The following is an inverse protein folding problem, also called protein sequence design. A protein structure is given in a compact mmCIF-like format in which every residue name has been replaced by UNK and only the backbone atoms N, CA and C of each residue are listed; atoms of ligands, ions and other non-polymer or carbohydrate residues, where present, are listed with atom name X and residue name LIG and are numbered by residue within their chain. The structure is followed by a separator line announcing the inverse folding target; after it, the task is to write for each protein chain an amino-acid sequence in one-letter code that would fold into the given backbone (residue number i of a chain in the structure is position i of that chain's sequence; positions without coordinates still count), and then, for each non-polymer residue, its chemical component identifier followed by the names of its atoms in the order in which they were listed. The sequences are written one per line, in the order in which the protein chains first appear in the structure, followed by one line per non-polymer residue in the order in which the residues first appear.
data_IF_098659937232
#
_entry.id   IF_098659937232
#
_cell.length_a   1.000
_cell.length_b   1.000
_cell.length_c   1.000
_cell.angle_alpha   90.00
_cell.angle_beta   90.00
_cell.angle_gamma   90.00
#
_symmetry.space_group_name_H-M   'P 1'
#
loop_
_entity.id
_entity.type
_entity.pdbx_description
1 polymer ?
#
# COMPACT_ATOMS: atom_id res chain seq x y z
N UNK A 1 -32.20 -56.08 -6.35
CA UNK A 1 -32.89 -54.24 -5.93
C UNK A 1 -31.56 -53.64 -5.10
N UNK A 2 -30.28 -52.94 -5.76
CA UNK A 2 -29.19 -52.47 -5.34
C UNK A 2 -30.12 -50.74 -5.20
N UNK A 3 -29.85 -50.18 -4.59
CA UNK A 3 -30.26 -48.72 -4.64
C UNK A 3 -28.37 -48.35 -4.22
N UNK A 4 -27.97 -47.58 -5.23
CA UNK A 4 -26.77 -46.96 -5.19
C UNK A 4 -26.99 -45.49 -4.77
N UNK A 5 -26.53 -45.13 -3.24
CA UNK A 5 -26.21 -44.11 -2.86
C UNK A 5 -25.63 -42.60 -4.22
N UNK A 6 -26.35 -41.54 -4.18
CA UNK A 6 -25.70 -40.42 -4.75
C UNK A 6 -25.30 -39.64 -3.37
N UNK A 7 -24.17 -39.33 -2.85
CA UNK A 7 -23.31 -38.72 -2.27
C UNK A 7 -23.36 -37.39 -3.44
N UNK A 8 -23.90 -36.26 -3.79
CA UNK A 8 -23.52 -35.16 -3.59
C UNK A 8 -23.12 -34.73 -2.94
N UNK A 9 -21.49 -34.26 -2.79
CA UNK A 9 -20.57 -33.53 -2.47
C UNK A 9 -20.59 -32.23 -3.00
N UNK A 10 -21.14 -31.63 -2.39
CA UNK A 10 -21.47 -29.61 -2.02
C UNK A 10 -20.24 -29.30 -1.45
N UNK A 11 -19.15 -29.51 -2.69
CA UNK A 11 -17.91 -28.71 -2.62
C UNK A 11 -17.89 -27.19 -2.65
N UNK A 12 -18.12 -26.74 -0.88
CA UNK A 12 -18.43 -25.40 -0.93
C UNK A 12 -17.23 -24.63 -1.53
N UNK A 13 -16.79 -24.06 -2.33
CA UNK A 13 -15.75 -23.23 -2.68
C UNK A 13 -16.33 -22.20 -1.65
N UNK A 14 -14.96 -22.19 -0.43
CA UNK A 14 -15.03 -20.90 0.63
C UNK A 14 -14.51 -20.20 -0.55
N UNK A 15 -15.09 -19.10 -1.09
CA UNK A 15 -14.22 -17.72 -1.93
C UNK A 15 -13.94 -17.38 -0.22
N UNK A 16 -12.95 -17.42 -0.04
CA UNK A 16 -12.16 -16.91 0.88
C UNK A 16 -12.12 -15.19 0.53
N UNK A 17 -12.36 -14.32 0.91
CA UNK A 17 -12.69 -13.20 -0.06
C UNK A 17 -10.54 -12.39 1.23
N UNK A 18 -9.96 -12.91 0.43
CA UNK A 18 -8.64 -12.38 1.07
C UNK A 18 -8.58 -11.13 1.46
N UNK A 19 -8.56 -10.16 2.19
CA UNK A 19 -8.60 -8.53 2.12
C UNK A 19 -7.33 -8.79 3.00
N UNK A 20 -6.47 -7.85 2.54
CA UNK A 20 -5.38 -7.45 3.48
C UNK A 20 -5.55 -6.31 3.66
N UNK A 21 -5.43 -6.06 5.03
CA UNK A 21 -5.85 -4.84 5.80
C UNK A 21 -4.33 -4.20 6.12
N UNK A 22 -4.32 -3.02 5.86
CA UNK A 22 -3.50 -2.56 6.63
C UNK A 22 -3.05 -1.13 6.03
N UNK A 23 -2.37 -0.56 7.24
CA UNK A 23 -1.75 0.63 6.63
C UNK A 23 -0.49 1.82 7.38
N UNK A 24 0.02 2.43 6.12
CA UNK A 24 1.04 3.28 6.94
C UNK A 24 0.93 4.29 8.18
N UNK A 25 1.02 4.10 9.11
CA UNK A 25 1.17 4.97 10.31
C UNK A 25 2.46 5.79 10.12
N UNK A 26 3.57 5.77 10.06
CA UNK A 26 4.42 6.76 10.14
C UNK A 26 5.66 6.01 8.50
N UNK A 27 5.81 7.56 8.17
CA UNK A 27 4.64 8.31 8.34
C UNK A 27 3.32 8.08 7.85
N UNK A 28 2.70 9.00 8.16
CA UNK A 28 1.38 8.33 8.29
C UNK A 28 0.36 8.78 6.68
N UNK A 29 0.11 7.54 6.50
CA UNK A 29 -0.77 7.63 4.90
C UNK A 29 -2.11 8.35 5.10
N UNK A 30 -2.21 9.39 3.67
CA UNK A 30 -3.15 9.83 3.51
C UNK A 30 -4.44 9.51 4.03
N UNK A 31 -4.87 8.12 3.38
CA UNK A 31 -6.11 7.83 3.99
C UNK A 31 -6.56 7.41 5.50
N UNK A 32 -5.49 7.58 6.52
CA UNK A 32 -4.77 7.07 7.96
C UNK A 32 -4.91 8.28 8.68
N UNK A 33 -4.39 9.34 7.97
CA UNK A 33 -4.00 10.80 8.98
C UNK A 33 -4.78 11.19 9.66
N UNK A 34 -6.63 11.14 9.83
CA UNK A 34 -7.56 11.53 11.05
C UNK A 34 -7.03 10.64 12.47
N UNK A 35 -6.78 9.49 12.32
CA UNK A 35 -5.99 8.31 13.56
C UNK A 35 -5.11 9.67 14.21
N UNK A 36 -4.57 9.92 13.50
CA UNK A 36 -3.19 10.91 14.60
C UNK A 36 -3.31 12.05 14.38
N UNK A 37 -3.99 13.06 13.52
CA UNK A 37 -4.25 14.50 13.30
C UNK A 37 -5.62 15.06 13.62
N UNK A 38 -6.44 15.50 14.83
CA UNK A 38 -7.80 15.56 14.58
C UNK A 38 -8.21 16.85 13.54
N UNK A 39 -6.81 17.50 12.66
CA UNK A 39 -7.31 17.98 11.96
C UNK A 39 -8.00 17.91 10.47
N UNK A 40 -7.52 16.23 10.19
CA UNK A 40 -7.98 15.70 9.51
C UNK A 40 -10.03 15.19 9.68
N UNK A 41 -10.20 15.19 11.07
CA UNK A 41 -11.50 14.47 11.67
C UNK A 41 -12.61 15.00 10.77
N UNK A 42 -12.56 16.59 10.57
CA UNK A 42 -13.52 16.96 10.50
C UNK A 42 -14.37 16.90 8.82
N UNK A 43 -12.97 16.57 8.44
CA UNK A 43 -13.19 16.83 6.44
C UNK A 43 -13.08 15.28 5.96
N UNK A 44 -12.30 14.99 6.55
CA UNK A 44 -11.20 13.80 6.04
C UNK A 44 -11.13 12.31 7.01
N UNK A 45 -11.99 12.07 7.47
CA UNK A 45 -12.20 10.59 7.87
C UNK A 45 -12.62 9.30 6.74
N UNK A 46 -11.68 8.35 7.33
CA UNK A 46 -12.74 7.60 6.18
C UNK A 46 -12.13 6.28 6.72
N UNK A 47 -13.34 5.85 7.47
CA UNK A 47 -13.57 4.35 8.00
C UNK A 47 -12.54 3.02 7.38
N UNK A 48 -12.78 2.68 5.36
CA UNK A 48 -12.26 2.26 4.86
C UNK A 48 -10.81 1.87 4.99
N UNK A 49 -9.58 3.02 5.56
CA UNK A 49 -8.72 3.43 5.24
C UNK A 49 -7.76 2.47 5.12
N UNK A 50 -7.78 1.32 6.09
CA UNK A 50 -7.43 0.19 5.50
C UNK A 50 -7.39 -0.82 4.46
N UNK A 51 -8.54 -0.72 3.86
CA UNK A 51 -8.85 -1.06 2.66
C UNK A 51 -8.32 -0.42 1.48
N UNK A 52 -6.56 0.16 1.43
CA UNK A 52 -6.29 0.54 0.30
C UNK A 52 -5.59 -0.38 -0.78
N UNK A 53 -6.04 -1.57 -1.33
CA UNK A 53 -5.67 -2.84 -1.84
C UNK A 53 -5.97 -2.94 -2.86
N UNK A 54 -6.04 -1.41 -3.48
CA UNK A 54 -6.07 -1.37 -5.43
C UNK A 54 -7.65 -2.30 -5.89
N UNK A 55 -8.84 -1.84 -5.35
CA UNK A 55 -10.08 -2.68 -5.71
C UNK A 55 -10.11 -3.85 -5.10
N UNK A 56 -9.30 -4.69 -4.78
CA UNK A 56 -9.27 -6.09 -4.28
C UNK A 56 -8.44 -6.45 -5.47
N UNK A 57 -7.74 -8.51 -5.21
CA UNK A 57 -7.15 -8.95 -5.73
C UNK A 57 -7.49 -9.36 -7.46
N UNK A 58 -9.26 -9.45 -7.42
CA UNK A 58 -9.65 -9.94 -8.51
C UNK A 58 -9.95 -8.39 -9.48
N UNK A 59 -10.17 -7.22 -8.69
CA UNK A 59 -10.63 -6.24 -9.79
C UNK A 59 -9.13 -5.88 -10.79
N UNK A 60 -7.93 -5.96 -9.45
CA UNK A 60 -6.82 -5.27 -10.11
C UNK A 60 -6.20 -5.85 -10.97
N UNK A 61 -5.92 -7.58 -11.10
CA UNK A 61 -5.50 -8.37 -12.35
C UNK A 61 -6.27 -8.99 -13.10
N UNK A 62 -7.74 -8.82 -13.11
CA UNK A 62 -8.86 -9.23 -13.94
C UNK A 62 -8.94 -7.97 -14.92
N UNK A 63 -9.17 -7.05 -14.34
CA UNK A 63 -9.93 -5.62 -14.59
C UNK A 63 -8.82 -4.61 -15.34
N UNK A 64 -7.79 -4.52 -13.92
CA UNK A 64 -6.71 -3.31 -14.41
C UNK A 64 -5.44 -3.30 -14.57
N UNK A 65 -5.21 -5.00 -15.17
CA UNK A 65 -4.06 -5.38 -15.73
C UNK A 65 -2.42 -4.96 -14.62
N UNK A 66 -3.28 -5.27 -13.32
CA UNK A 66 -2.24 -5.28 -12.09
C UNK A 66 -2.27 -3.77 -11.52
N UNK A 67 -2.76 -3.04 -12.42
CA UNK A 67 -2.37 -1.43 -12.10
C UNK A 67 -3.02 -1.40 -10.64
N UNK A 68 -2.73 0.06 -10.03
CA UNK A 68 -3.39 0.48 -9.01
C UNK A 68 -3.00 2.21 -8.73
N UNK A 69 -3.60 2.83 -8.22
CA UNK A 69 -3.66 4.02 -7.70
C UNK A 69 -2.37 4.07 -6.78
N UNK A 70 -1.70 5.17 -6.64
CA UNK A 70 -0.80 5.48 -6.17
C UNK A 70 -0.82 5.85 -4.67
N UNK A 71 -2.29 5.81 -4.30
CA UNK A 71 -2.33 5.66 -3.18
C UNK A 71 -3.11 4.41 -2.49
N UNK A 72 -3.83 3.47 -3.31
CA UNK A 72 -4.29 2.26 -3.20
C UNK A 72 -5.87 1.90 -3.89
N UNK A 73 -5.96 3.09 -4.24
CA UNK A 73 -7.58 2.79 -4.74
C UNK A 73 -7.36 2.05 -5.94
N UNK A 74 -8.22 1.24 -6.17
CA UNK A 74 -8.77 1.29 -7.74
C UNK A 74 -8.17 1.83 -8.73
N UNK A 75 -7.93 1.42 -9.85
CA UNK A 75 -6.76 1.99 -11.01
C UNK A 75 -7.95 2.69 -11.93
N UNK A 76 -9.41 1.92 -12.49
CA UNK A 76 -9.86 2.51 -12.66
C UNK A 76 -11.51 3.61 -12.27
N UNK A 77 -11.01 3.98 -10.85
CA UNK A 77 -11.99 4.72 -10.22
C UNK A 77 -11.71 6.15 -11.25
N UNK A 78 -12.85 6.48 -11.39
CA UNK A 78 -13.05 8.00 -12.19
C UNK A 78 -12.54 9.39 -11.24
N UNK A 79 -12.60 8.90 -9.66
CA UNK A 79 -11.83 9.87 -9.26
C UNK A 79 -10.81 9.71 -8.28
N UNK A 80 -9.93 10.12 -7.86
CA UNK A 80 -8.53 9.18 -7.03
C UNK A 80 -9.07 10.31 -5.62
N UNK A 81 -9.39 10.38 -4.69
CA UNK A 81 -9.87 11.10 -3.61
C UNK A 81 -8.38 11.74 -3.23
N UNK A 82 -7.67 10.52 -2.62
CA UNK A 82 -6.35 10.86 -1.79
C UNK A 82 -5.69 11.25 -3.00
N UNK A 83 -5.74 11.45 -4.05
CA UNK A 83 -4.05 11.85 -5.05
C UNK A 83 -4.58 13.35 -5.04
N UNK A 84 -4.06 13.99 -5.50
CA UNK A 84 -3.75 15.78 -5.52
C UNK A 84 -4.77 15.82 -6.39
N UNK A 85 -5.57 17.13 -5.80
CA UNK A 85 -6.86 17.38 -6.90
C UNK A 85 -8.17 16.36 -6.11
N UNK A 86 -7.65 15.32 -5.37
CA UNK A 86 -9.22 14.73 -4.80
C UNK A 86 -9.78 15.15 -3.65
N UNK A 87 -10.87 15.43 -2.96
CA UNK A 87 -11.62 15.72 -2.11
C UNK A 87 -11.29 15.37 -0.78
N UNK A 88 -10.03 14.60 -0.91
CA UNK A 88 -9.56 14.21 0.84
C UNK A 88 -8.02 14.52 0.58
N UNK A 89 -7.69 14.97 -0.46
CA UNK A 89 -6.11 15.68 -0.24
C UNK A 89 -5.98 16.88 0.35
N UNK A 90 -4.88 17.24 1.52
CA UNK A 90 -5.04 18.09 1.65
C UNK A 90 -3.36 18.72 1.95
N UNK A 91 -2.69 18.21 0.95
CA UNK A 91 -0.83 18.55 0.85
C UNK A 91 -0.49 18.56 2.27
N UNK A 92 -1.03 18.24 3.02
CA UNK A 92 -0.45 18.57 4.60
C UNK A 92 1.00 17.73 4.82
N UNK A 93 2.24 18.73 5.22
CA UNK A 93 3.26 17.92 4.94
C UNK A 93 3.38 17.25 6.45
N UNK A 94 3.15 15.79 6.57
CA UNK A 94 3.15 15.22 7.76
C UNK A 94 4.18 14.60 8.59
N UNK A 95 5.66 14.55 7.95
CA UNK A 95 6.91 14.66 8.98
C UNK A 95 7.77 15.31 7.45
N UNK A 96 9.03 15.72 8.59
CA UNK A 96 9.86 16.13 7.81
C UNK A 96 11.18 14.96 7.80
N UNK A 97 12.49 14.90 7.21
CA UNK A 97 13.24 13.99 6.97
C UNK A 97 14.59 15.11 6.57
N UNK A 98 16.02 14.85 6.94
CA UNK A 98 17.23 14.77 6.61
C UNK A 98 17.53 14.27 5.05
N UNK A 99 17.56 14.55 4.12
CA UNK A 99 18.51 13.76 3.62
C UNK A 99 19.46 12.97 3.33
N UNK A 100 19.19 11.51 3.10
CA UNK A 100 20.29 10.43 3.25
C UNK A 100 19.85 10.03 4.92
N UNK A 101 18.67 10.46 5.59
CA UNK A 101 18.64 10.03 6.96
C UNK A 101 17.98 8.44 7.04
N UNK A 102 18.50 7.70 7.77
CA UNK A 102 17.87 6.16 8.16
C UNK A 102 16.17 6.53 8.77
N UNK A 103 15.16 6.15 8.70
CA UNK A 103 14.04 6.69 8.81
C UNK A 103 13.13 5.61 9.47
N UNK A 104 12.48 4.88 11.13
CA UNK A 104 11.65 4.22 11.56
C UNK A 104 10.29 4.50 10.55
N UNK A 105 10.06 3.03 9.82
CA UNK A 105 8.58 3.17 8.56
C UNK A 105 8.36 2.45 9.81
N UNK A 106 6.22 2.98 10.52
CA UNK A 106 5.33 1.78 10.65
C UNK A 106 4.24 1.46 10.02
N UNK A 107 4.27 0.29 9.96
CA UNK A 107 3.04 -0.59 9.07
C UNK A 107 2.11 -1.11 10.09
N UNK A 108 0.93 -0.97 10.42
CA UNK A 108 -0.03 -1.57 10.87
C UNK A 108 -1.13 -2.75 10.19
N UNK A 109 -0.92 -3.68 9.68
CA UNK A 109 -1.68 -4.82 9.42
C UNK A 109 -2.57 -5.32 10.23
N UNK A 110 -3.65 -4.92 9.84
CA UNK A 110 -4.82 -5.43 10.58
C UNK A 110 -4.81 -7.17 10.60
N UNK A 111 -4.65 -7.50 8.77
CA UNK A 111 -4.74 -8.54 8.47
C UNK A 111 -3.72 -8.92 7.35
N UNK A 112 -2.49 -9.51 8.44
CA UNK A 112 -1.11 -10.03 7.32
C UNK A 112 -1.34 -11.08 6.58
N UNK A 113 -0.98 -11.18 5.60
CA UNK A 113 -1.17 -12.26 4.60
C UNK A 113 0.07 -12.60 3.90
N UNK A 114 1.48 -12.64 4.70
CA UNK A 114 3.00 -12.69 4.23
C UNK A 114 3.12 -12.27 3.31
N UNK A 115 4.31 -11.88 2.77
CA UNK A 115 4.48 -11.56 1.60
C UNK A 115 5.98 -10.45 1.73
N UNK A 116 6.10 -9.59 1.20
CA UNK A 116 6.89 -8.29 1.39
C UNK A 116 6.44 -7.11 1.27
N UNK A 117 7.34 -6.00 1.76
CA UNK A 117 6.99 -4.49 2.27
C UNK A 117 7.85 -3.51 0.73
N UNK A 118 7.88 -2.90 0.32
CA UNK A 118 8.40 -2.14 -0.76
C UNK A 118 8.11 -0.94 -0.23
N UNK A 119 9.64 0.55 -0.14
CA UNK A 119 9.32 1.83 0.11
C UNK A 119 9.99 2.37 -1.42
N UNK A 120 8.86 3.59 -1.38
CA UNK A 120 9.42 4.70 -2.81
C UNK A 120 9.05 5.68 -2.31
N UNK A 121 9.80 6.95 -2.40
CA UNK A 121 10.08 8.43 -2.99
C UNK A 121 9.32 8.78 -3.74
N UNK A 122 8.91 9.58 -4.20
CA UNK A 122 9.05 10.78 -5.18
C UNK A 122 9.52 12.07 -4.76
N UNK A 123 9.67 12.98 -5.71
CA UNK A 123 9.71 14.62 -5.10
C UNK A 123 9.16 15.22 -6.29
N UNK A 124 7.99 16.09 -5.71
CA UNK A 124 6.85 16.76 -6.43
C UNK A 124 7.03 18.29 -6.45
N UNK A 125 8.32 18.36 -5.99
CA UNK A 125 8.45 19.86 -6.37
C UNK A 125 9.09 20.16 -7.70
N UNK A 126 9.36 19.58 -8.51
CA UNK A 126 9.37 19.02 -10.09
C UNK A 126 7.83 19.61 -11.08
N UNK A 127 6.84 18.74 -10.11
CA UNK A 127 5.46 18.91 -10.53
C UNK A 127 4.83 19.59 -9.76
N UNK A 128 4.37 20.43 -9.82
CA UNK A 128 3.54 21.47 -8.39
C UNK A 128 2.45 21.33 -8.82
N UNK A 129 1.73 21.45 -9.92
CA UNK A 129 0.29 21.26 -10.28
C UNK A 129 -0.29 19.57 -10.49
N UNK A 130 0.67 18.64 -10.24
CA UNK A 130 0.68 16.80 -10.31
C UNK A 130 0.65 16.00 -9.19
N UNK A 131 0.08 15.81 -8.82
CA UNK A 131 0.62 14.02 -7.75
C UNK A 131 1.64 13.05 -8.00
N UNK A 132 2.18 12.60 -7.43
CA UNK A 132 3.25 11.81 -7.74
C UNK A 132 2.83 10.72 -8.66
N UNK A 133 3.54 10.28 -10.07
CA UNK A 133 3.56 9.12 -10.97
C UNK A 133 4.14 8.23 -10.33
N UNK A 134 3.64 6.80 -10.66
CA UNK A 134 4.46 5.47 -10.19
C UNK A 134 5.71 5.41 -10.95
N UNK A 135 5.72 6.41 -12.49
CA UNK A 135 7.51 6.00 -12.93
C UNK A 135 8.06 7.13 -12.16
N UNK A 136 7.57 8.15 -11.05
CA UNK A 136 8.63 9.24 -10.43
C UNK A 136 9.19 8.30 -8.96
N UNK A 137 8.04 7.33 -8.59
CA UNK A 137 8.48 6.34 -7.27
C UNK A 137 9.04 5.36 -7.80
N UNK A 138 9.31 4.88 -8.60
CA UNK A 138 9.89 3.76 -9.05
C UNK A 138 11.22 4.37 -9.11
N UNK A 139 11.67 5.74 -9.35
CA UNK A 139 12.96 6.39 -9.52
C UNK A 139 13.79 6.56 -8.21
N UNK A 140 12.94 5.85 -6.91
CA UNK A 140 13.01 5.90 -5.99
C UNK A 140 13.07 4.75 -5.02
N UNK A 141 13.00 3.51 -5.16
CA UNK A 141 13.09 2.26 -4.48
C UNK A 141 14.36 2.55 -3.44
N UNK A 142 13.66 2.18 -2.62
CA UNK A 142 14.08 2.55 -0.98
C UNK A 142 14.98 1.22 -0.44
N UNK A 143 16.30 1.35 -0.23
CA UNK A 143 16.65 0.33 0.70
C UNK A 143 16.23 0.14 2.07
N UNK A 144 16.43 -1.13 2.63
CA UNK A 144 15.92 -2.08 3.85
C UNK A 144 17.64 -1.28 4.60
N UNK A 145 17.29 -0.50 5.64
CA UNK A 145 18.61 0.05 6.26
C UNK A 145 19.45 -1.22 6.50
N UNK A 146 20.54 -0.91 6.55
CA UNK A 146 21.95 -1.86 7.06
C UNK A 146 21.90 -3.15 6.12
N UNK A 147 21.10 -3.22 4.72
CA UNK A 147 20.88 -4.11 4.17
C UNK A 147 21.18 -3.61 2.76
N UNK A 148 21.54 -4.44 1.37
CA UNK A 148 21.35 -4.59 0.39
C UNK A 148 19.59 -4.78 -0.53
N UNK A 149 18.70 -5.23 0.64
CA UNK A 149 17.39 -5.42 0.12
C UNK A 149 16.64 -3.92 -0.21
N UNK A 150 15.66 -4.26 -1.22
CA UNK A 150 14.49 -3.28 -1.18
C UNK A 150 13.31 -4.14 -1.22
N UNK A 151 13.25 -5.15 -0.81
CA UNK A 151 11.95 -5.85 0.12
C UNK A 151 12.62 -6.37 1.68
N UNK A 152 11.52 -5.51 2.38
CA UNK A 152 11.77 -6.34 3.76
C UNK A 152 10.64 -7.50 3.55
N UNK A 153 10.79 -8.47 4.52
CA UNK A 153 10.53 -10.51 4.27
C UNK A 153 9.73 -10.67 5.75
N UNK A 154 10.51 -9.96 6.37
CA UNK A 154 9.62 -10.30 8.12
C UNK A 154 8.54 -9.86 8.25
N UNK A 155 7.47 -10.21 7.13
CA UNK A 155 6.19 -10.12 7.29
C UNK A 155 5.60 -11.72 7.15
N UNK A 156 5.89 -12.25 7.88
CA UNK A 156 5.63 -14.20 7.93
C UNK A 156 4.80 -15.08 8.22
N UNK A 157 4.25 -13.96 9.75
CA UNK A 157 3.18 -14.47 10.56
C UNK A 157 1.43 -13.79 10.18
N UNK A 158 1.05 -14.70 9.71
CA UNK A 158 -0.57 -14.42 10.12
C UNK A 158 -0.96 -13.58 10.84
N UNK A 159 -2.14 -13.09 11.03
CA UNK A 159 -2.71 -12.00 12.21
C UNK A 159 -2.75 -10.43 11.98
N UNK A 160 -2.70 -9.74 13.54
CA UNK A 160 -2.67 -7.94 13.21
C UNK A 160 -1.30 -7.96 14.27
N UNK A 161 -0.60 -7.05 13.78
CA UNK A 161 0.69 -6.54 13.79
C UNK A 161 1.37 -5.15 13.60
N UNK A 162 1.76 -4.45 14.38
CA UNK A 162 2.51 -3.25 13.69
C UNK A 162 4.31 -3.24 13.89
N UNK A 163 4.18 -3.54 12.49
CA UNK A 163 5.82 -3.89 11.71
C UNK A 163 6.13 -2.58 11.69
N UNK A 164 7.43 -2.10 12.22
CA UNK A 164 8.89 -1.69 12.01
C UNK A 164 9.83 -1.47 11.22
N UNK A 165 9.95 -0.89 10.24
CA UNK A 165 11.08 -1.27 8.81
C UNK A 165 12.08 -0.03 9.16
N UNK A 166 13.53 -0.25 9.18
CA UNK A 166 13.95 1.08 9.16
C UNK A 166 14.29 0.98 7.57
N UNK A 167 13.96 2.32 7.15
CA UNK A 167 14.81 2.63 5.56
C UNK A 167 15.61 3.49 4.98
N UNK A 168 16.62 3.75 4.52
CA UNK A 168 17.18 4.48 4.01
C UNK A 168 17.13 5.72 2.81
N UNK A 169 16.57 6.77 3.13
CA UNK A 169 16.26 7.78 2.50
C UNK A 169 17.42 8.51 1.29
N UNK A 170 17.17 8.40 -0.15
CA UNK A 170 17.84 8.69 -0.93
C UNK A 170 18.99 9.84 -0.43
N UNK A 171 20.61 9.92 -0.87
CA UNK A 171 21.47 10.81 -0.02
C UNK A 171 20.97 12.14 -0.88
N UNK A 172 20.93 12.22 -2.08
CA UNK A 172 20.66 13.11 -3.24
C UNK A 172 19.32 13.36 -3.53
N UNK A 173 18.64 13.24 -2.91
CA UNK A 173 16.69 13.78 -3.16
C UNK A 173 16.50 14.55 -2.08
N UNK A 174 16.13 15.57 -1.99
CA UNK A 174 15.60 16.89 -1.10
C UNK A 174 14.68 17.24 -1.76
N UNK A 175 13.27 17.41 -1.50
CA UNK A 175 12.44 18.15 -1.53
C UNK A 175 10.83 18.89 -0.54
N UNK A 176 10.76 19.68 -0.96
CA UNK A 176 9.64 20.57 0.11
C UNK A 176 8.22 19.97 -0.12
N UNK A 177 7.74 19.24 -1.08
CA UNK A 177 6.86 18.52 -1.15
C UNK A 177 7.23 17.02 -1.38
N UNK A 178 7.60 15.91 -0.85
CA UNK A 178 7.19 14.61 -1.20
C UNK A 178 6.30 13.77 -1.22
N UNK A 179 6.40 12.28 -1.45
CA UNK A 179 5.26 11.35 -1.57
C UNK A 179 6.18 10.38 -1.43
N UNK A 180 5.79 9.63 -0.33
CA UNK A 180 6.20 8.28 0.29
C UNK A 180 5.41 7.56 0.20
N UNK A 181 5.55 6.24 -0.57
CA UNK A 181 4.94 4.83 -0.86
C UNK A 181 4.98 3.89 -0.43
N UNK A 182 4.39 3.58 0.77
CA UNK A 182 4.11 1.69 0.99
C UNK A 182 3.44 1.07 -0.09
N UNK A 183 4.46 0.01 -0.50
CA UNK A 183 3.42 -1.00 -0.97
C UNK A 183 3.92 -2.63 -0.55
N UNK A 184 2.52 -2.72 -0.24
CA UNK A 184 2.58 -4.40 0.32
C UNK A 184 1.70 -5.23 -0.82
N UNK A 185 2.91 -6.58 -1.43
CA UNK A 185 2.75 -7.46 -1.65
C UNK A 185 2.21 -8.65 -1.13
N UNK A 186 0.72 -9.13 -1.01
CA UNK A 186 0.70 -10.57 -0.23
C UNK A 186 0.73 -11.88 -0.89
N UNK A 187 1.62 -12.43 0.00
CA UNK A 187 2.05 -13.92 -0.36
C UNK A 187 1.15 -14.95 -0.52
N UNK A 188 0.08 -15.14 -0.08
CA UNK A 188 -0.89 -16.44 -0.30
C UNK A 188 -1.76 -16.56 -1.30
N UNK A 189 -1.37 -15.60 -2.49
CA UNK A 189 -1.95 -16.26 -3.64
C UNK A 189 -1.45 -16.85 -4.69
N UNK A 190 -1.85 -17.68 -4.36
CA UNK A 190 -1.09 -19.24 -5.63
C UNK A 190 -1.77 -18.89 -7.12
N UNK A 191 -0.85 -18.79 -8.01
CA UNK A 191 -1.18 -18.54 -9.55
C UNK A 191 -1.67 -17.25 -10.08
N UNK A 192 -1.71 -16.47 -9.36
CA UNK A 192 -1.65 -14.84 -9.84
C UNK A 192 0.27 -14.36 -10.29
N UNK A 193 0.07 -14.40 -11.51
CA UNK A 193 1.25 -13.84 -12.02
C UNK A 193 1.60 -12.38 -11.91
N UNK A 194 2.33 -12.18 -10.72
CA UNK A 194 2.69 -10.96 -10.38
C UNK A 194 3.58 -10.57 -11.74
N UNK A 195 3.40 -9.32 -12.54
CA UNK A 195 3.74 -8.58 -13.52
C UNK A 195 5.40 -8.77 -12.85
N UNK A 196 6.20 -9.10 -13.34
CA UNK A 196 7.60 -8.86 -13.70
C UNK A 196 7.74 -7.08 -13.46
N UNK A 197 8.37 -6.63 -12.24
CA UNK A 197 8.85 -5.28 -12.30
C UNK A 197 9.90 -4.86 -12.99
N UNK A 198 9.39 -3.92 -14.59
CA UNK A 198 10.32 -3.86 -15.48
C UNK A 198 11.07 -2.77 -15.00
#
# INVERSE_FOLDING_TARGET
MGTLLALTILFSYCLVSLHGHGYLLEPVARSSAWLVDSSFRECCTWPQHMEMFCGGLGHQWNVNDGKCSICGEAYDKPIKVFEKGGAMYKGTIVKTYNQGQQIDVKVVLTANHKGYFEFRLCNLDASPSADASQECLDRHLLKIADTDSTRFRDVDKYGSEMITVRVQLPPHVACRHCVFQWKYTAGNSIGVKLAPSS
#
